data_IF_403074957158
#
_entry.id   IF_403074957158
#
_cell.length_a   1.000
_cell.length_b   1.000
_cell.length_c   1.000
_cell.angle_alpha   90.00
_cell.angle_beta   90.00
_cell.angle_gamma   90.00
#
_symmetry.space_group_name_H-M   'P 1'
#
loop_
_entity.id
_entity.type
_entity.pdbx_description
1 polymer ?
#
# COMPACT_ATOMS: atom_id res chain seq x y z
N UNK A 1 4.03 19.43 3.61
CA UNK A 1 3.53 18.75 3.81
C UNK A 1 4.18 18.11 4.70
N UNK A 2 4.70 17.33 5.80
CA UNK A 2 5.93 16.68 6.57
C UNK A 2 5.76 15.22 5.65
N UNK A 3 6.60 14.77 5.13
CA UNK A 3 6.97 13.56 4.33
C UNK A 3 6.61 12.45 5.34
N UNK A 4 5.83 11.69 5.52
CA UNK A 4 5.36 10.74 5.86
C UNK A 4 6.71 9.93 6.76
N UNK A 5 6.54 9.34 7.40
CA UNK A 5 7.59 8.59 8.12
C UNK A 5 7.97 7.09 7.42
N UNK A 6 9.24 6.94 6.87
CA UNK A 6 9.82 5.54 6.62
C UNK A 6 10.83 5.33 7.27
N UNK A 7 10.73 3.94 7.62
CA UNK A 7 12.01 2.39 8.26
C UNK A 7 11.99 1.89 6.81
N UNK A 8 13.50 1.59 6.25
CA UNK A 8 13.81 0.35 5.11
C UNK A 8 14.26 -0.67 6.02
N UNK A 9 14.01 -1.65 5.81
CA UNK A 9 15.00 -3.24 6.76
C UNK A 9 15.14 -4.04 5.46
N UNK A 10 16.58 -4.64 5.41
CA UNK A 10 16.91 -5.59 4.47
C UNK A 10 16.90 -6.44 4.82
N UNK A 11 16.10 -8.05 4.20
CA UNK A 11 16.72 -9.46 4.33
C UNK A 11 17.10 -10.29 2.72
N UNK A 12 18.29 -10.49 3.08
CA UNK A 12 19.03 -10.33 2.60
C UNK A 12 18.90 -10.01 0.69
N UNK A 13 18.23 -10.72 -0.19
CA UNK A 13 18.15 -9.98 -1.33
C UNK A 13 16.46 -9.18 -1.22
N UNK A 14 16.23 -9.02 -0.85
CA UNK A 14 14.90 -8.05 -0.48
C UNK A 14 14.53 -7.28 1.10
N UNK A 15 14.08 -6.06 0.04
CA UNK A 15 14.11 -5.15 1.01
C UNK A 15 12.48 -4.23 1.09
N UNK A 16 12.22 -4.69 2.43
CA UNK A 16 11.09 -4.11 2.84
C UNK A 16 11.31 -2.70 3.90
N UNK A 17 9.95 -1.78 3.61
CA UNK A 17 9.90 -0.06 3.59
C UNK A 17 8.44 -0.63 4.07
N UNK A 18 8.39 0.31 5.60
CA UNK A 18 7.29 0.60 6.39
C UNK A 18 7.07 2.23 5.74
N UNK A 19 6.02 2.66 5.36
CA UNK A 19 5.59 3.94 4.69
C UNK A 19 4.49 4.42 5.42
N UNK A 20 4.39 5.70 6.22
CA UNK A 20 3.13 6.39 5.89
C UNK A 20 2.30 7.11 5.04
N UNK A 21 1.66 7.07 4.31
CA UNK A 21 0.99 7.42 2.89
C UNK A 21 -0.03 6.96 2.27
N UNK A 22 -0.64 7.28 1.01
CA UNK A 22 -1.53 6.65 0.29
C UNK A 22 -0.75 5.64 -0.66
N UNK A 23 -1.60 4.32 -0.24
CA UNK A 23 -1.30 3.23 -1.19
C UNK A 23 -1.48 3.49 -2.90
N UNK A 24 -2.36 4.66 -3.28
CA UNK A 24 -2.87 4.69 -4.82
C UNK A 24 -1.49 5.30 -5.21
N UNK A 25 -1.14 6.31 -4.35
CA UNK A 25 -0.06 6.72 -4.64
C UNK A 25 1.38 6.50 -4.90
N UNK A 26 1.91 5.38 -4.13
CA UNK A 26 3.08 4.59 -4.19
C UNK A 26 2.95 4.20 -5.86
N UNK A 27 4.58 4.58 -6.19
CA UNK A 27 5.19 4.33 -7.37
C UNK A 27 5.89 2.04 -7.13
N UNK A 28 4.99 1.75 -7.88
CA UNK A 28 5.04 -0.01 -8.12
C UNK A 28 5.19 -0.10 -9.31
N UNK A 29 5.35 -1.82 -9.42
CA UNK A 29 4.69 -2.41 -10.54
C UNK A 29 3.71 -2.85 -10.33
N UNK A 30 2.88 -3.13 -8.75
CA UNK A 30 1.88 -3.66 -8.57
C UNK A 30 1.80 -3.47 -7.23
N UNK A 31 0.67 -3.65 -6.60
CA UNK A 31 -0.51 -3.26 -5.23
C UNK A 31 -1.29 -4.25 -5.14
N UNK A 32 -1.09 -4.36 -4.05
CA UNK A 32 -2.30 -5.60 -3.33
C UNK A 32 -3.18 -4.77 -2.81
N UNK A 33 -4.87 -5.25 -3.11
CA UNK A 33 -5.63 -5.17 -2.09
C UNK A 33 -6.31 -5.25 -0.99
N UNK A 34 -6.62 -4.98 -0.01
CA UNK A 34 -7.07 -5.87 1.21
C UNK A 34 -8.94 -5.59 0.73
N UNK A 35 -9.07 -6.37 0.15
CA UNK A 35 -10.60 -6.88 -0.50
C UNK A 35 -11.43 -7.92 0.36
N UNK A 36 -12.46 -7.70 0.43
CA UNK A 36 -12.94 -9.00 1.66
C UNK A 36 -13.73 -10.31 0.06
N UNK A 37 -13.78 -11.41 0.59
CA UNK A 37 -14.24 -12.62 -0.15
C UNK A 37 -14.85 -13.03 -1.13
N UNK A 38 -15.80 -11.66 -1.22
CA UNK A 38 -16.97 -10.97 -2.25
C UNK A 38 -16.24 -10.56 -3.72
N UNK A 39 -14.85 -9.79 -3.65
CA UNK A 39 -14.50 -8.66 -4.14
C UNK A 39 -15.71 -7.54 -4.25
N UNK A 40 -16.32 -7.07 -3.19
CA UNK A 40 -17.33 -6.07 -3.24
C UNK A 40 -16.59 -4.65 -2.59
N UNK A 41 -15.99 -4.48 -3.10
CA UNK A 41 -15.54 -2.91 -2.96
C UNK A 41 -16.03 -1.54 -1.99
N UNK A 42 -16.42 -1.80 -1.11
CA UNK A 42 -17.34 -1.04 -0.75
C UNK A 42 -17.06 0.17 0.10
N UNK A 43 -15.75 0.34 0.35
CA UNK A 43 -15.14 1.51 0.98
C UNK A 43 -13.31 1.38 1.26
N UNK A 44 -12.81 2.00 1.94
CA UNK A 44 -11.41 1.91 3.04
C UNK A 44 -10.48 1.80 1.55
N UNK A 45 -9.21 0.75 1.96
CA UNK A 45 -8.18 1.03 1.49
C UNK A 45 -9.32 0.22 -0.34
N UNK A 46 -9.60 -0.83 -0.43
CA UNK A 46 -10.05 -1.62 -1.34
C UNK A 46 -10.99 -0.58 -2.02
N UNK A 47 -11.96 0.24 -1.79
CA UNK A 47 -12.43 1.46 -2.37
C UNK A 47 -11.73 2.29 -2.99
N UNK A 48 -10.71 2.64 -2.33
CA UNK A 48 -9.61 3.90 -2.88
C UNK A 48 -9.10 3.42 -4.24
N UNK A 49 -8.52 1.97 -4.20
CA UNK A 49 -7.48 1.06 -5.12
C UNK A 49 -8.60 1.09 -6.09
N UNK A 50 -10.11 0.73 -6.21
CA UNK A 50 -10.64 0.22 -7.43
C UNK A 50 -11.41 1.44 -8.32
N UNK A 51 -11.37 2.88 -7.36
CA UNK A 51 -12.45 3.83 -8.42
C UNK A 51 -11.37 4.13 -9.49
#
# INVERSE_FOLDING_TARGET
MSAGKSRRYSLGRLSVELLEGDITEVEADAIVNAANRYLKHGGGVAGAIVR
#
